data_IF_134698447547
#
_entry.id   IF_134698447547
#
_cell.length_a   1.000
_cell.length_b   1.000
_cell.length_c   1.000
_cell.angle_alpha   90.00
_cell.angle_beta   90.00
_cell.angle_gamma   90.00
#
_symmetry.space_group_name_H-M   'P 1'
#
loop_
_entity.id
_entity.type
_entity.pdbx_description
1 polymer ?
#
# COMPACT_ATOMS: atom_id res chain seq x y z
N UNK A 1 -18.63 -0.58 8.02
CA UNK A 1 -17.68 -1.76 7.69
C UNK A 1 -17.55 -1.27 6.24
N UNK A 2 -16.52 0.03 6.26
CA UNK A 2 -15.83 -0.30 4.57
C UNK A 2 -15.90 -1.89 3.65
N UNK A 3 -16.70 -1.32 2.45
CA UNK A 3 -16.63 -2.58 1.71
C UNK A 3 -15.79 -1.98 1.16
N UNK A 4 -14.53 -3.33 1.10
CA UNK A 4 -13.35 -2.83 0.31
C UNK A 4 -13.30 -3.36 -1.05
N UNK A 5 -13.89 -2.02 -1.65
CA UNK A 5 -14.46 -2.11 -3.07
C UNK A 5 -13.13 -2.10 -4.39
N UNK A 6 -13.23 -3.42 -5.29
CA UNK A 6 -12.01 -3.62 -5.81
C UNK A 6 -10.72 -3.64 -5.28
N UNK A 7 -9.74 -4.54 -5.23
CA UNK A 7 -8.60 -4.73 -4.70
C UNK A 7 -7.96 -4.41 -5.71
N UNK A 8 -7.77 -2.85 -5.71
CA UNK A 8 -6.47 -2.20 -6.80
C UNK A 8 -5.20 -2.38 -6.03
N UNK A 9 -4.07 -2.92 -6.77
CA UNK A 9 -2.96 -3.21 -6.10
C UNK A 9 -2.72 -1.37 -5.23
N UNK A 10 -1.95 -1.38 -4.51
CA UNK A 10 -1.41 -0.07 -3.88
C UNK A 10 -1.04 0.83 -4.83
N UNK A 11 -0.22 0.61 -5.74
CA UNK A 11 0.22 1.70 -7.23
C UNK A 11 -1.56 2.13 -8.18
N UNK A 12 -2.03 1.39 -8.27
CA UNK A 12 -3.07 1.13 -8.83
C UNK A 12 -4.08 2.17 -8.16
N UNK A 13 -3.92 2.23 -6.86
CA UNK A 13 -5.17 3.44 -5.86
C UNK A 13 -4.22 4.45 -6.13
N UNK A 14 -3.22 4.36 -5.93
CA UNK A 14 -2.24 5.79 -6.00
C UNK A 14 -2.77 6.56 -7.34
N UNK A 15 -2.48 5.99 -8.47
CA UNK A 15 -3.05 6.43 -9.94
C UNK A 15 -4.04 6.88 -10.25
N UNK A 16 -5.10 6.58 -9.21
CA UNK A 16 -6.43 6.26 -9.12
C UNK A 16 -6.68 7.71 -8.62
N UNK A 17 -6.08 8.07 -7.51
CA UNK A 17 -6.46 9.01 -6.67
C UNK A 17 -5.23 10.03 -7.17
N UNK A 18 -4.68 10.12 -7.62
CA UNK A 18 -3.84 11.38 -8.34
C UNK A 18 -4.61 11.89 -9.42
N UNK A 19 -5.07 11.00 -10.27
CA UNK A 19 -6.07 11.56 -11.58
C UNK A 19 -7.69 11.80 -11.02
N UNK A 20 -7.98 11.14 -9.65
CA UNK A 20 -9.25 12.20 -9.29
C UNK A 20 -9.20 13.63 -8.70
N UNK A 21 -7.65 13.54 -8.33
CA UNK A 21 -7.48 15.23 -8.06
C UNK A 21 -6.83 15.82 -9.02
N UNK A 22 -6.77 15.31 -10.23
CA UNK A 22 -6.17 15.78 -11.74
C UNK A 22 -4.97 16.27 -11.68
N UNK A 23 -4.23 15.92 -11.07
CA UNK A 23 -2.70 16.08 -10.52
C UNK A 23 -1.59 15.20 -11.62
N UNK A 24 -0.69 16.18 -12.11
CA UNK A 24 0.01 15.26 -13.03
C UNK A 24 0.78 14.57 -12.03
N UNK A 25 1.92 13.74 -12.71
CA UNK A 25 3.06 12.62 -12.12
C UNK A 25 4.12 13.94 -11.13
N UNK A 26 4.36 15.06 -11.91
CA UNK A 26 5.12 15.92 -11.53
C UNK A 26 5.04 16.90 -10.31
N UNK A 27 3.67 17.06 -10.15
CA UNK A 27 2.96 17.81 -8.78
C UNK A 27 3.11 16.99 -7.56
N UNK A 28 2.84 15.74 -7.70
CA UNK A 28 3.21 14.72 -6.47
C UNK A 28 4.44 14.22 -6.12
N UNK A 29 5.30 13.93 -7.08
CA UNK A 29 6.74 13.81 -7.55
C UNK A 29 7.69 15.13 -6.48
N UNK A 30 6.87 16.31 -7.39
CA UNK A 30 8.09 17.25 -6.38
C UNK A 30 7.44 17.22 -5.11
N UNK A 31 6.35 16.81 -3.95
CA UNK A 31 5.84 16.94 -3.00
C UNK A 31 6.54 15.65 -2.40
N UNK A 32 6.61 14.59 -3.01
CA UNK A 32 7.90 13.55 -2.50
C UNK A 32 9.21 13.56 -2.66
N UNK A 33 9.42 14.72 -2.67
CA UNK A 33 10.66 14.73 -3.48
C UNK A 33 11.98 13.82 -3.67
N UNK A 34 11.19 13.19 -4.91
CA UNK A 34 11.49 12.64 -6.11
C UNK A 34 11.13 12.43 -7.82
N UNK A 35 12.11 11.58 -8.52
CA UNK A 35 11.45 12.03 -9.83
C UNK A 35 10.47 11.70 -10.46
N UNK A 36 9.77 11.78 -11.33
CA UNK A 36 8.30 11.73 -12.23
C UNK A 36 8.33 10.52 -12.18
N UNK A 37 9.48 9.98 -12.98
CA UNK A 37 9.52 8.39 -13.24
C UNK A 37 9.82 7.66 -12.24
N UNK A 38 10.13 7.98 -10.83
CA UNK A 38 9.85 7.20 -9.92
C UNK A 38 8.34 6.97 -9.63
N UNK A 39 7.92 8.18 -9.46
CA UNK A 39 6.07 7.77 -9.11
C UNK A 39 5.74 7.52 -9.98
N UNK A 40 5.72 7.32 -11.37
CA UNK A 40 5.64 6.89 -12.65
C UNK A 40 5.41 5.22 -12.21
N UNK A 41 6.53 4.40 -11.41
CA UNK A 41 6.98 3.32 -11.63
C UNK A 41 6.19 2.74 -10.28
N UNK A 42 6.14 3.67 -9.32
CA UNK A 42 5.53 3.33 -7.81
C UNK A 42 4.12 3.10 -8.55
N UNK A 43 3.08 3.74 -9.64
CA UNK A 43 1.95 3.36 -9.97
C UNK A 43 1.59 2.21 -10.13
N UNK A 44 2.78 1.71 -11.19
CA UNK A 44 2.72 0.26 -12.04
C UNK A 44 2.87 -0.74 -11.21
N UNK A 45 3.46 -0.19 -9.95
CA UNK A 45 3.85 -1.70 -8.87
C UNK A 45 5.11 -2.14 -9.25
N UNK A 46 6.13 -1.30 -9.87
CA UNK A 46 7.44 -1.88 -10.30
C UNK A 46 8.55 -0.99 -9.61
N UNK A 47 8.28 -0.01 -8.85
CA UNK A 47 8.85 0.44 -7.80
C UNK A 47 8.05 0.18 -6.00
N UNK A 48 8.81 -0.20 -5.03
CA UNK A 48 8.23 0.23 -3.62
C UNK A 48 8.64 1.62 -3.41
N UNK A 49 7.31 2.22 -2.38
CA UNK A 49 7.50 3.30 -1.93
C UNK A 49 8.28 3.19 -0.44
N UNK A 50 9.07 3.85 -0.32
CA UNK A 50 9.29 3.86 1.52
C UNK A 50 8.03 3.87 2.36
N UNK A 51 7.64 3.48 3.61
CA UNK A 51 6.44 3.43 4.69
C UNK A 51 6.79 5.38 4.93
N UNK A 52 7.51 5.90 5.23
CA UNK A 52 7.15 7.29 4.72
C UNK A 52 6.38 8.33 3.80
N UNK A 53 6.89 7.72 2.40
CA UNK A 53 6.61 8.02 1.27
C UNK A 53 5.15 7.69 1.20
N UNK A 54 5.01 6.47 1.41
CA UNK A 54 3.41 5.99 1.87
C UNK A 54 2.81 6.92 2.97
N UNK A 55 3.06 7.52 4.01
CA UNK A 55 2.16 8.34 4.78
C UNK A 55 2.39 9.76 3.77
N UNK A 56 3.26 10.06 3.63
CA UNK A 56 3.48 11.17 2.52
C UNK A 56 2.08 11.28 1.53
N UNK A 57 1.81 10.42 1.03
CA UNK A 57 0.78 9.67 0.07
C UNK A 57 -0.50 9.84 0.07
N UNK A 58 -0.42 9.30 1.83
CA UNK A 58 -1.97 9.57 2.61
C UNK A 58 -2.13 10.97 2.61
N UNK A 59 -1.41 12.01 3.32
CA UNK A 59 -1.75 12.96 3.20
C UNK A 59 -1.15 14.46 1.69
N UNK A 60 -1.19 13.79 1.01
CA UNK A 60 -1.31 14.39 -0.19
C UNK A 60 -2.36 14.39 -1.34
N UNK A 61 -2.89 13.07 -0.93
CA UNK A 61 -4.23 12.90 -1.52
C UNK A 61 -5.22 13.03 -0.48
N UNK A 62 -5.34 13.65 0.67
CA UNK A 62 -6.35 13.30 2.13
C UNK A 62 -6.83 12.39 2.13
N UNK A 63 -6.10 10.60 2.10
CA UNK A 63 -7.10 9.67 2.01
C UNK A 63 -6.49 8.90 3.26
N UNK A 64 -7.58 8.22 3.95
CA UNK A 64 -7.18 7.77 5.54
C UNK A 64 -5.60 7.06 5.04
N UNK A 65 -4.80 7.10 5.87
CA UNK A 65 -3.22 6.55 6.00
C UNK A 65 -3.84 4.98 6.53
N UNK A 66 -4.34 4.19 7.24
CA UNK A 66 -4.28 3.25 7.59
C UNK A 66 -5.01 2.23 6.27
N UNK A 67 -6.18 2.80 5.55
CA UNK A 67 -6.63 2.16 4.57
C UNK A 67 -5.08 1.81 3.55
N UNK A 68 -4.36 3.38 3.39
CA UNK A 68 -3.26 3.24 2.59
C UNK A 68 -2.04 2.33 2.76
N UNK A 69 -1.71 2.15 3.89
CA UNK A 69 -1.42 0.97 4.79
C UNK A 69 -1.47 -0.32 4.42
N UNK A 70 -3.32 -0.78 4.83
CA UNK A 70 -3.27 -1.93 4.30
C UNK A 70 -2.98 -2.32 2.82
N UNK A 71 -3.68 -1.14 2.08
CA UNK A 71 -3.15 -1.80 0.56
C UNK A 71 -1.67 -1.99 -0.21
N UNK A 72 -0.86 -1.34 0.96
CA UNK A 72 0.54 -1.43 1.10
C UNK A 72 1.18 -2.66 1.52
N UNK A 73 0.91 -3.15 2.43
CA UNK A 73 1.04 -4.58 3.20
C UNK A 73 0.54 -5.83 2.88
N UNK A 74 -0.57 -5.21 2.06
CA UNK A 74 -1.49 -6.62 1.23
C UNK A 74 -0.73 -6.58 0.50
N UNK A 75 -0.44 -6.15 -0.90
CA UNK A 75 0.63 -6.08 -1.57
C UNK A 75 2.36 -6.58 -1.37
N UNK A 76 2.74 -5.85 -0.55
CA UNK A 76 3.81 -6.74 0.16
C UNK A 76 3.99 -8.06 0.73
N UNK A 77 2.90 -8.36 1.27
CA UNK A 77 2.89 -9.93 1.89
C UNK A 77 2.67 -10.87 0.45
N UNK A 78 1.49 -10.59 -0.21
CA UNK A 78 0.78 -11.34 -1.51
C UNK A 78 2.35 -11.40 -2.06
N UNK A 79 2.76 -10.50 -2.64
CA UNK A 79 4.23 -10.76 -3.66
C UNK A 79 5.54 -11.76 -3.00
N UNK A 80 5.54 -11.74 -1.75
CA UNK A 80 6.45 -12.89 -1.04
C UNK A 80 5.97 -14.09 -1.15
N UNK A 81 4.19 -14.61 -0.81
CA UNK A 81 3.93 -15.81 -0.36
C UNK A 81 2.82 -16.40 -1.53
N UNK A 82 2.22 -15.61 -2.69
CA UNK A 82 1.50 -15.96 -3.88
C UNK A 82 2.12 -17.13 -4.51
N UNK A 83 3.45 -17.03 -5.12
CA UNK A 83 4.20 -18.71 -5.54
C UNK A 83 4.22 -19.60 -4.34
N UNK A 84 4.05 -19.79 -3.33
CA UNK A 84 3.90 -20.91 -2.32
C UNK A 84 2.51 -21.74 -2.51
N UNK A 85 2.78 -22.64 -2.58
CA UNK A 85 1.32 -23.74 -2.37
C UNK A 85 0.49 -23.74 -1.14
N UNK A 86 1.02 -23.25 -0.12
CA UNK A 86 0.49 -23.33 1.14
C UNK A 86 0.58 -21.10 1.26
N UNK A 87 0.72 -20.57 0.71
CA UNK A 87 0.22 -19.18 1.17
C UNK A 87 -1.21 -18.97 2.04
N UNK A 88 -1.67 -19.80 1.89
CA UNK A 88 -3.21 -19.39 2.95
C UNK A 88 -3.03 -19.68 3.97
N UNK A 89 -1.67 -21.23 4.15
CA UNK A 89 -1.53 -21.58 5.97
C UNK A 89 -0.95 -20.54 6.58
N UNK A 90 0.06 -19.69 5.76
CA UNK A 90 1.23 -18.62 5.84
C UNK A 90 0.82 -17.39 6.76
N UNK A 91 -0.66 -17.08 5.79
CA UNK A 91 -1.48 -16.23 6.13
C UNK A 91 -2.35 -16.73 7.53
N UNK A 92 -2.62 -17.53 7.69
CA UNK A 92 -3.82 -17.78 8.36
C UNK A 92 -2.78 -18.01 10.28
N UNK A 93 -1.51 -18.58 10.06
CA UNK A 93 -0.34 -18.72 11.09
C UNK A 93 0.11 -17.44 11.42
N UNK A 94 0.29 -16.43 10.90
CA UNK A 94 0.54 -15.31 10.57
C UNK A 94 -0.22 -14.67 11.86
N UNK A 95 -1.80 -14.70 11.71
CA UNK A 95 -2.56 -13.90 12.44
C UNK A 95 -2.60 -14.72 13.59
N UNK A 96 -2.76 -15.76 14.00
CA UNK A 96 -2.72 -16.76 14.92
C UNK A 96 -1.68 -15.88 15.57
N UNK A 97 -0.20 -16.13 15.54
CA UNK A 97 0.77 -15.00 15.94
C UNK A 97 0.83 -14.18 16.62
N UNK A 98 -0.33 -12.87 15.69
CA UNK A 98 0.01 -11.60 16.30
C UNK A 98 -1.16 -11.48 17.34
N UNK A 99 -1.82 -12.57 17.51
CA UNK A 99 -3.43 -12.69 18.21
C UNK A 99 -2.65 -12.79 19.54
N UNK A 100 -1.89 -14.00 19.43
CA UNK A 100 -1.19 -14.25 20.83
C UNK A 100 -0.14 -13.23 21.39
N UNK A 101 1.17 -12.95 20.26
CA UNK A 101 1.38 -11.70 21.36
C UNK A 101 0.91 -10.49 21.60
N UNK A 102 -0.34 -9.96 20.75
CA UNK A 102 -1.15 -9.12 22.09
C UNK A 102 -1.70 -9.38 22.87
N UNK A 103 -2.07 -10.28 23.46
CA UNK A 103 -2.66 -11.19 24.18
C UNK A 103 -1.87 -11.04 25.70
N UNK A 104 -0.98 -12.11 24.91
CA UNK A 104 0.48 -11.91 26.23
C UNK A 104 1.23 -10.75 26.66
N UNK A 105 0.56 -9.33 26.17
CA UNK A 105 1.22 -8.00 26.34
C UNK A 105 0.26 -7.48 27.28
N UNK A 106 -0.64 -8.33 28.41
CA UNK A 106 -1.57 -7.58 29.18
C UNK A 106 -0.63 -8.31 30.65
#
# INVERSE_FOLDING_TARGET
MSNLKTISSFGGLIRELRKKQMLPLRKVAARLDIDPSTLGKMEKNTRRPTLEQVSQLASIFNYPAEELMIHYFSDLIASRIEHLPIADQILKATENKIKQRKNNTL
#
